data_IF_483966238558
#
_entry.id   IF_483966238558
#
_cell.length_a   1.000
_cell.length_b   1.000
_cell.length_c   1.000
_cell.angle_alpha   90.00
_cell.angle_beta   90.00
_cell.angle_gamma   90.00
#
_symmetry.space_group_name_H-M   'P 1'
#
loop_
_entity.id
_entity.type
_entity.pdbx_description
1 polymer ?
#
# COMPACT_ATOMS: atom_id res chain seq x y z
N UNK A 1 27.66 -2.06 4.80
CA UNK A 1 27.49 -2.11 3.61
C UNK A 1 29.13 -1.84 2.90
N UNK A 2 29.84 -2.70 2.59
CA UNK A 2 30.86 -2.92 1.90
C UNK A 2 31.05 -3.33 0.71
N UNK A 3 30.82 -3.05 -0.09
CA UNK A 3 30.94 -3.44 -1.65
C UNK A 3 31.92 -2.66 -2.59
N UNK A 4 32.81 -3.06 -3.27
CA UNK A 4 33.93 -2.89 -4.28
C UNK A 4 33.17 -1.52 -5.08
N UNK A 5 32.18 -1.43 -5.64
CA UNK A 5 31.41 -0.74 -6.65
C UNK A 5 31.78 0.76 -5.52
N UNK A 6 30.73 0.84 -3.93
CA UNK A 6 30.95 1.86 -3.52
C UNK A 6 31.65 2.50 -3.00
N UNK A 7 32.98 1.78 -3.11
CA UNK A 7 34.87 2.58 -2.98
C UNK A 7 35.30 3.10 -3.99
N UNK A 8 34.89 2.59 -5.79
CA UNK A 8 35.68 3.42 -6.28
C UNK A 8 35.19 4.51 -6.74
N UNK A 9 33.76 4.93 -6.56
CA UNK A 9 32.99 5.39 -7.25
C UNK A 9 32.59 6.16 -5.92
N UNK A 10 33.21 6.88 -4.70
CA UNK A 10 33.00 7.56 -3.59
C UNK A 10 31.76 7.76 -3.16
N UNK A 11 30.60 6.58 -3.25
CA UNK A 11 29.66 6.92 -3.10
C UNK A 11 29.37 6.81 -0.88
N UNK A 12 29.45 7.74 -0.70
CA UNK A 12 29.31 8.30 0.81
C UNK A 12 27.90 7.99 1.05
N UNK A 13 27.23 7.75 0.57
CA UNK A 13 25.37 6.98 0.90
C UNK A 13 24.76 6.85 -0.50
N UNK A 14 24.16 5.58 -0.43
CA UNK A 14 23.51 4.60 -1.26
C UNK A 14 22.19 5.10 -0.26
N UNK A 15 21.10 5.55 -0.76
CA UNK A 15 19.95 5.67 -0.54
C UNK A 15 19.29 4.67 -0.59
N UNK A 16 18.54 3.64 0.63
CA UNK A 16 18.18 2.64 0.19
C UNK A 16 16.67 2.81 1.11
N UNK A 17 16.05 3.77 0.33
CA UNK A 17 14.32 4.35 0.64
C UNK A 17 13.67 4.21 -0.48
N UNK A 18 13.06 3.46 0.03
CA UNK A 18 11.28 3.46 -0.74
C UNK A 18 10.65 4.52 -0.91
N UNK A 19 11.11 5.47 -1.87
CA UNK A 19 10.47 6.11 -2.58
C UNK A 19 8.69 6.24 -2.60
N UNK A 20 8.23 7.16 -2.33
CA UNK A 20 6.71 7.05 -2.25
C UNK A 20 6.11 7.39 -0.89
N UNK A 21 4.44 7.48 -1.08
CA UNK A 21 3.62 8.27 -0.41
C UNK A 21 3.34 7.78 0.90
N UNK A 22 3.01 8.06 1.84
CA UNK A 22 2.43 7.41 2.89
C UNK A 22 0.96 8.17 2.98
N UNK A 23 -0.04 7.79 2.70
CA UNK A 23 -1.34 8.08 2.99
C UNK A 23 -2.01 7.87 4.48
N UNK A 24 -2.85 8.68 4.48
CA UNK A 24 -4.12 7.74 6.05
C UNK A 24 -5.14 8.40 5.14
N UNK A 25 -6.23 7.37 5.60
CA UNK A 25 -7.47 7.04 4.63
C UNK A 25 -8.81 7.01 6.04
N UNK A 26 -10.23 7.32 5.97
CA UNK A 26 -10.53 7.33 6.58
C UNK A 26 -11.87 6.26 5.89
N UNK A 27 -12.95 5.70 6.60
CA UNK A 27 -13.79 4.77 5.52
C UNK A 27 -15.33 5.83 6.16
N UNK A 28 -16.15 5.93 5.07
CA UNK A 28 -16.98 6.39 5.55
C UNK A 28 -18.25 6.04 4.94
N UNK A 29 -18.72 4.85 5.61
CA UNK A 29 -19.71 4.27 5.19
C UNK A 29 -21.26 4.57 4.87
N UNK A 30 -21.87 5.90 5.15
CA UNK A 30 -23.05 6.54 5.33
C UNK A 30 -24.24 6.23 3.86
N UNK A 31 -23.55 5.75 2.44
CA UNK A 31 -23.88 5.39 1.64
C UNK A 31 -24.22 4.03 1.57
N UNK A 32 -22.83 3.21 1.69
CA UNK A 32 -22.58 1.73 1.70
C UNK A 32 -23.96 1.23 2.66
N UNK A 33 -23.98 1.89 3.36
CA UNK A 33 -24.90 1.26 4.68
C UNK A 33 -26.36 1.07 4.22
N UNK A 34 -27.06 2.18 3.43
CA UNK A 34 -28.14 2.30 3.18
C UNK A 34 -28.57 1.48 1.80
N UNK A 35 -27.73 0.99 1.46
CA UNK A 35 -27.90 0.17 0.26
C UNK A 35 -28.19 -1.17 0.56
N UNK A 36 -29.48 -1.81 -0.22
CA UNK A 36 -29.73 -3.02 -0.06
C UNK A 36 -29.02 -4.32 -0.27
N UNK A 37 -28.05 -4.10 -1.34
CA UNK A 37 -27.64 -5.22 -2.13
C UNK A 37 -26.04 -4.86 -1.65
N UNK A 38 -25.19 -4.30 -0.51
CA UNK A 38 -23.76 -3.67 -0.44
C UNK A 38 -22.74 -4.40 0.91
N UNK A 39 -22.12 -4.75 0.30
CA UNK A 39 -21.65 -5.49 1.43
C UNK A 39 -20.04 -4.09 1.99
N UNK A 40 -19.99 -3.37 2.87
CA UNK A 40 -19.38 -2.97 3.98
C UNK A 40 -18.50 -2.98 4.76
N UNK A 41 -17.26 -2.69 4.48
CA UNK A 41 -16.08 -2.61 5.69
C UNK A 41 -16.74 -1.95 6.91
N UNK A 42 -16.35 -2.44 8.19
CA UNK A 42 -16.70 -1.82 9.27
C UNK A 42 -15.75 -1.62 10.34
N UNK A 43 -14.54 -1.50 9.64
CA UNK A 43 -13.11 -1.61 9.98
C UNK A 43 -11.77 -1.55 9.37
N UNK A 44 -10.97 -0.47 9.45
CA UNK A 44 -10.05 -0.11 8.55
C UNK A 44 -9.24 -1.48 8.27
N UNK A 45 -9.29 -2.40 9.34
CA UNK A 45 -8.14 -3.21 9.24
C UNK A 45 -8.94 -4.71 8.55
N UNK A 46 -10.45 -4.74 8.19
CA UNK A 46 -11.23 -5.49 7.10
C UNK A 46 -10.98 -5.06 6.21
N UNK A 47 -10.76 -3.78 5.73
CA UNK A 47 -10.71 -3.14 4.32
C UNK A 47 -9.24 -3.43 4.18
N UNK A 48 -8.41 -3.27 4.82
CA UNK A 48 -7.10 -3.56 4.95
C UNK A 48 -6.41 -4.99 3.99
N UNK A 49 -7.34 -5.69 5.01
CA UNK A 49 -7.23 -7.40 4.49
C UNK A 49 -7.40 -7.79 3.34
N UNK A 50 -8.71 -6.76 2.98
CA UNK A 50 -9.52 -7.30 1.70
C UNK A 50 -8.41 -6.48 0.28
N UNK A 51 -8.26 -5.47 0.67
CA UNK A 51 -6.93 -4.91 -0.18
C UNK A 51 -5.91 -6.08 -0.53
N UNK A 52 -5.16 -6.08 0.70
CA UNK A 52 -4.01 -7.11 0.96
C UNK A 52 -4.14 -8.46 -0.44
N UNK A 53 -5.72 -8.86 0.37
CA UNK A 53 -5.99 -10.62 -0.55
C UNK A 53 -6.47 -9.96 -1.93
N UNK A 54 -6.91 -9.14 -2.23
CA UNK A 54 -6.85 -8.49 -3.80
C UNK A 54 -5.88 -8.22 -4.84
N UNK A 55 -4.84 -8.02 -3.93
CA UNK A 55 -3.33 -7.89 -4.01
C UNK A 55 -2.84 -8.87 -4.72
N UNK A 56 -2.63 -10.14 -4.01
CA UNK A 56 -2.12 -11.30 -4.02
C UNK A 56 -2.58 -12.36 -5.00
N UNK A 57 -4.19 -12.12 -5.63
CA UNK A 57 -4.45 -12.37 -6.90
C UNK A 57 -4.29 -11.63 -8.17
N UNK A 58 -3.85 -10.72 -8.23
CA UNK A 58 -3.55 -10.01 -8.75
C UNK A 58 -4.61 -8.83 -9.79
N UNK A 59 -5.46 -8.99 -8.84
CA UNK A 59 -6.48 -8.44 -9.42
C UNK A 59 -6.83 -6.47 -9.21
N UNK A 60 -5.63 -6.03 -8.71
CA UNK A 60 -5.96 -4.40 -8.33
C UNK A 60 -5.14 -3.99 -9.35
N UNK A 61 -6.14 -2.63 -9.75
CA UNK A 61 -5.36 -2.01 -10.76
C UNK A 61 -4.00 -1.04 -10.72
N UNK A 62 -3.28 -1.47 -11.56
CA UNK A 62 -1.94 -1.30 -11.39
C UNK A 62 -1.91 0.30 -11.50
N UNK A 63 -2.96 1.28 -11.79
CA UNK A 63 -2.62 2.72 -11.62
C UNK A 63 -2.13 3.66 -10.71
N UNK A 64 -2.30 2.40 -9.31
CA UNK A 64 -1.89 2.83 -8.31
C UNK A 64 -1.52 1.86 -7.66
N UNK A 65 0.51 1.59 -7.45
CA UNK A 65 1.08 0.94 -7.16
C UNK A 65 1.38 0.69 -5.31
N UNK A 66 0.27 -0.21 -4.84
CA UNK A 66 0.31 0.05 -4.03
C UNK A 66 0.83 -0.78 -3.24
N UNK A 67 2.34 -0.31 -2.21
CA UNK A 67 3.00 -1.19 -1.77
C UNK A 67 2.92 -2.12 -0.24
N UNK A 68 1.64 -1.44 0.36
CA UNK A 68 1.81 -2.21 1.92
C UNK A 68 0.09 -1.40 2.21
N UNK A 69 -0.20 -2.01 3.03
CA UNK A 69 -1.39 -1.36 3.76
C UNK A 69 -1.47 -1.99 5.20
N UNK A 70 -2.09 -1.17 6.19
CA UNK A 70 -1.84 -1.51 7.99
C UNK A 70 -3.12 -1.38 8.32
#
# INVERSE_FOLDING_TARGET
>A
QDTEFGKKNHIVFTERGTSGVQVYLEIDNRKCSTLSSSECFFSAQEAAEFLAATASKHSLSPDFPIFQVK
#
